data_IF_770561878566
#
_entry.id   IF_770561878566
#
_cell.length_a   1.000
_cell.length_b   1.000
_cell.length_c   1.000
_cell.angle_alpha   90.00
_cell.angle_beta   90.00
_cell.angle_gamma   90.00
#
_symmetry.space_group_name_H-M   'P 1'
#
loop_
_entity.id
_entity.type
_entity.pdbx_description
1 polymer ?
#
# COMPACT_ATOMS: atom_id res chain seq x y z
N UNK A 1 2.05 23.20 2.85
CA UNK A 1 0.80 22.45 3.76
C UNK A 1 1.42 21.19 4.26
N UNK A 2 2.17 20.33 3.78
CA UNK A 2 2.79 19.26 4.14
C UNK A 2 4.60 19.59 4.41
N UNK A 3 4.84 20.65 4.47
CA UNK A 3 6.75 20.84 4.86
C UNK A 3 7.27 19.78 5.64
N UNK A 4 6.64 19.86 6.89
CA UNK A 4 7.74 18.81 7.61
C UNK A 4 6.65 17.06 7.66
N UNK A 5 6.36 16.83 6.60
CA UNK A 5 5.91 15.74 6.43
C UNK A 5 5.80 14.81 5.04
N UNK A 6 6.24 13.72 4.96
CA UNK A 6 6.34 13.04 4.30
C UNK A 6 4.76 12.53 4.01
N UNK A 7 4.01 12.69 2.83
CA UNK A 7 2.40 12.13 2.76
C UNK A 7 2.57 11.46 1.64
N UNK A 8 2.25 10.66 1.51
CA UNK A 8 1.62 9.58 0.00
C UNK A 8 0.24 8.88 0.50
N UNK A 9 -0.29 9.38 -0.67
CA UNK A 9 -2.06 8.56 -0.55
C UNK A 9 -1.58 7.31 -1.73
N UNK A 10 -1.96 5.99 -1.69
CA UNK A 10 -1.81 4.94 -2.73
C UNK A 10 -3.38 3.74 -2.63
N UNK A 11 -3.22 3.91 -3.88
CA UNK A 11 -4.64 3.08 -4.01
C UNK A 11 -4.52 2.02 -4.76
N UNK A 12 -5.46 1.16 -4.23
CA UNK A 12 -5.65 -0.07 -5.07
C UNK A 12 -7.08 -0.13 -5.54
N UNK A 13 -6.65 -0.67 -6.53
CA UNK A 13 -8.39 -0.31 -7.45
C UNK A 13 -9.44 -1.49 -7.71
N UNK A 14 -8.73 -2.79 -7.08
CA UNK A 14 -9.10 -4.21 -6.67
C UNK A 14 -10.38 -4.12 -5.25
N UNK A 15 -9.94 -3.69 -4.64
CA UNK A 15 -10.71 -3.64 -3.27
C UNK A 15 -11.50 -2.09 -3.13
N UNK A 16 -10.75 -0.98 -3.88
CA UNK A 16 -10.99 0.28 -3.85
C UNK A 16 -10.10 0.87 -2.01
N UNK A 17 -9.45 0.51 -2.02
CA UNK A 17 -8.99 0.92 -0.81
C UNK A 17 -7.56 1.81 -0.77
N UNK A 18 -7.61 2.77 0.39
CA UNK A 18 -6.37 3.61 0.52
C UNK A 18 -5.48 2.86 1.10
N UNK A 19 -4.16 3.54 1.09
CA UNK A 19 -3.02 3.09 1.79
C UNK A 19 -2.12 4.15 2.11
N UNK A 20 -1.88 4.42 3.24
CA UNK A 20 -1.05 6.04 3.60
C UNK A 20 0.10 5.77 4.07
N UNK A 21 0.94 6.55 3.82
CA UNK A 21 2.57 6.56 3.72
C UNK A 21 2.61 7.42 5.10
N UNK A 22 2.77 7.95 5.92
CA UNK A 22 3.46 9.53 6.60
C UNK A 22 4.77 8.88 7.05
N UNK A 23 5.72 9.97 6.63
CA UNK A 23 6.81 9.92 7.31
C UNK A 23 7.59 11.24 8.13
N UNK A 24 8.54 11.34 8.89
CA UNK A 24 9.28 12.54 8.92
C UNK A 24 10.46 12.75 8.35
N UNK A 25 10.54 13.75 7.39
CA UNK A 25 11.31 14.12 6.68
C UNK A 25 12.70 14.27 7.85
N UNK A 26 12.50 14.33 8.82
CA UNK A 26 14.50 14.97 9.85
C UNK A 26 14.95 13.24 10.26
N UNK A 27 14.14 12.45 10.41
CA UNK A 27 14.35 11.56 11.32
C UNK A 27 14.34 10.47 9.96
N UNK A 28 13.50 10.38 9.28
CA UNK A 28 13.45 9.84 8.32
C UNK A 28 12.46 8.01 8.60
N UNK A 29 11.76 8.10 9.60
CA UNK A 29 11.01 7.29 10.88
C UNK A 29 9.66 7.87 9.72
N UNK A 30 9.10 6.38 9.77
CA UNK A 30 7.76 6.45 8.74
C UNK A 30 6.56 5.59 9.60
N UNK A 31 5.59 5.52 9.08
CA UNK A 31 4.30 4.46 9.62
C UNK A 31 3.50 4.14 8.23
N UNK A 32 2.74 3.24 7.99
CA UNK A 32 1.86 3.57 6.66
C UNK A 32 0.52 2.78 7.34
N UNK A 33 -0.28 2.80 7.08
CA UNK A 33 -1.62 2.39 7.31
C UNK A 33 -2.70 2.14 6.82
N UNK A 34 -3.49 0.93 6.75
CA UNK A 34 -4.19 -0.23 5.86
C UNK A 34 -3.21 -0.31 4.64
N UNK A 35 -3.14 -1.19 4.61
CA UNK A 35 -1.82 -1.85 3.62
C UNK A 35 -2.64 -3.23 2.78
N UNK A 36 -2.68 -3.22 1.57
CA UNK A 36 -3.05 -4.36 0.86
C UNK A 36 -1.95 -5.58 0.23
N UNK A 37 -2.16 -6.64 0.68
CA UNK A 37 -1.37 -7.38 0.52
C UNK A 37 -0.57 -7.64 -0.94
N UNK A 38 -1.54 -7.67 -1.83
CA UNK A 38 -1.21 -7.87 -3.36
C UNK A 38 -0.21 -6.56 -3.61
N UNK A 39 -0.44 -5.56 -3.08
CA UNK A 39 0.46 -3.78 -3.17
C UNK A 39 1.87 -4.12 -1.83
N UNK A 40 2.22 -4.95 -1.50
CA UNK A 40 3.48 -4.67 -0.82
C UNK A 40 4.66 -4.34 -1.13
N UNK A 41 4.85 -4.93 -2.53
CA UNK A 41 6.11 -4.62 -3.36
C UNK A 41 6.16 -3.39 -3.76
N UNK A 42 5.05 -2.32 -3.71
CA UNK A 42 4.45 -1.27 -4.45
C UNK A 42 5.09 -0.54 -3.12
N UNK A 43 4.38 -0.80 -2.00
CA UNK A 43 4.35 -0.08 -0.63
C UNK A 43 5.83 -0.17 -0.43
N UNK A 44 6.30 -0.86 -0.31
CA UNK A 44 7.98 -1.20 -0.09
C UNK A 44 8.97 -0.12 -0.63
N UNK A 45 8.33 -0.40 -2.08
CA UNK A 45 9.53 0.33 -2.99
C UNK A 45 9.39 1.69 -2.96
N UNK A 46 8.07 2.16 -2.73
CA UNK A 46 7.90 3.16 -2.42
C UNK A 46 9.13 3.78 -0.87
N UNK A 47 9.19 3.49 0.05
CA UNK A 47 9.53 3.61 1.38
C UNK A 47 10.76 3.12 1.13
N UNK A 48 11.72 2.49 0.69
CA UNK A 48 13.05 2.37 -0.20
C UNK A 48 14.01 3.22 -0.90
N UNK A 49 12.71 3.58 -1.50
CA UNK A 49 13.02 4.80 -3.04
C UNK A 49 12.52 6.31 -1.76
N UNK A 50 12.01 6.98 -1.14
CA UNK A 50 12.11 7.74 -0.22
C UNK A 50 13.07 7.87 1.15
N UNK A 51 13.70 6.34 0.66
CA UNK A 51 15.33 6.83 1.90
C UNK A 51 14.31 6.27 3.17
N UNK A 52 13.15 5.91 3.69
CA UNK A 52 12.16 6.18 4.77
C UNK A 52 12.31 4.36 5.36
N UNK A 53 12.62 4.42 6.97
CA UNK A 53 12.85 3.49 7.81
C UNK A 53 11.15 3.29 8.39
N UNK A 54 10.33 2.28 7.70
CA UNK A 54 9.74 2.12 8.30
C UNK A 54 9.03 0.84 9.87
N UNK A 55 8.71 2.01 10.93
CA UNK A 55 8.49 1.86 12.62
C UNK A 55 7.31 1.25 12.58
N UNK A 56 5.99 0.79 11.79
CA UNK A 56 4.76 0.28 12.26
C UNK A 56 4.05 0.17 10.77
N UNK A 57 3.10 -0.87 11.06
CA UNK A 57 1.85 -1.09 9.70
C UNK A 57 1.00 -1.04 10.48
N UNK A 58 -0.04 -0.07 10.51
CA UNK A 58 -1.63 0.09 11.15
C UNK A 58 -2.23 -0.28 10.03
N UNK A 59 -3.41 -0.82 11.03
CA UNK A 59 -4.59 -1.08 10.67
C UNK A 59 -5.60 -0.69 10.65
N UNK A 60 -6.55 0.42 10.36
CA UNK A 60 -7.54 0.95 11.13
C UNK A 60 -8.97 0.25 11.48
N UNK A 61 -9.07 -1.33 11.15
CA UNK A 61 -9.85 -2.11 11.29
C UNK A 61 -9.43 -3.65 10.90
N UNK A 62 -10.08 -4.64 11.03
CA UNK A 62 -10.01 -6.08 10.65
C UNK A 62 -10.78 -5.82 9.39
N UNK A 63 -10.48 -5.94 8.04
CA UNK A 63 -10.63 -5.28 6.72
C UNK A 63 -11.85 -6.93 6.23
N UNK A 64 -12.43 -6.52 5.38
CA UNK A 64 -13.45 -7.62 5.01
C UNK A 64 -13.71 -7.48 3.67
N UNK A 65 -12.65 -6.77 2.70
CA UNK A 65 -12.68 -6.61 1.39
C UNK A 65 -11.12 -6.95 0.91
N UNK A 66 -10.01 -7.10 1.54
CA UNK A 66 -8.88 -7.43 1.03
C UNK A 66 -8.08 -7.92 2.45
N UNK A 67 -6.60 -8.57 1.71
CA UNK A 67 -6.04 -8.90 2.86
C UNK A 67 -4.94 -8.08 2.88
N UNK A 68 -4.99 -7.97 4.25
CA UNK A 68 -3.52 -6.71 5.14
C UNK A 68 -1.94 -6.97 4.38
N UNK A 69 -1.51 -6.31 4.18
CA UNK A 69 0.17 -6.49 4.00
C UNK A 69 0.91 -6.67 5.15
N UNK A 70 0.32 -5.83 5.94
CA UNK A 70 1.07 -5.69 7.17
C UNK A 70 2.18 -7.07 7.81
N UNK A 71 2.14 -8.35 7.40
CA UNK A 71 2.62 -8.98 7.97
C UNK A 71 3.56 -9.35 6.84
N UNK A 72 3.65 -8.96 5.74
CA UNK A 72 4.65 -8.91 4.56
C UNK A 72 5.78 -7.40 4.77
N UNK A 73 5.12 -6.18 5.54
CA UNK A 73 5.98 -5.12 5.80
C UNK A 73 6.75 -5.80 6.84
N UNK A 74 6.44 -6.20 8.11
CA UNK A 74 6.98 -6.45 9.16
C UNK A 74 8.36 -7.95 8.75
N UNK A 75 7.89 -8.27 7.73
CA UNK A 75 8.69 -9.56 7.34
C UNK A 75 9.66 -8.97 6.40
N UNK A 76 9.54 -7.69 5.67
CA UNK A 76 10.33 -7.34 4.92
C UNK A 76 11.18 -5.94 5.83
N UNK A 77 10.83 -5.60 6.66
CA UNK A 77 11.57 -4.13 7.48
C UNK A 77 11.90 -4.39 8.72
N UNK A 78 10.94 -5.23 9.79
CA UNK A 78 10.92 -5.84 11.21
C UNK A 78 10.00 -4.57 11.85
N UNK A 79 9.41 -3.62 11.12
CA UNK A 79 8.40 -3.29 11.73
C UNK A 79 7.37 -3.66 12.63
N UNK A 80 6.82 -2.81 13.51
CA UNK A 80 5.49 -3.57 14.42
C UNK A 80 4.18 -3.48 13.31
N UNK A 81 3.63 -4.19 13.94
CA UNK A 81 2.01 -4.29 13.54
C UNK A 81 1.41 -3.77 14.15
N UNK A 82 0.10 -2.89 14.20
CA UNK A 82 -0.34 -1.94 15.26
C UNK A 82 -1.94 -2.35 14.68
N UNK A 83 -2.88 -2.70 15.53
CA UNK A 83 -5.05 -2.97 15.47
C UNK A 83 -5.14 -3.22 16.47
N UNK A 84 -6.28 -2.58 16.68
CA UNK A 84 -6.90 -2.11 17.90
C UNK A 84 -6.88 -3.55 19.12
N UNK A 85 -6.71 -3.35 20.33
CA UNK A 85 -7.03 -3.88 21.25
C UNK A 85 -8.08 -4.81 21.59
N UNK A 86 -9.24 -3.98 20.83
CA UNK A 86 -10.64 -4.50 21.28
C UNK A 86 -11.02 -5.81 20.87
N UNK A 87 -10.20 -6.62 19.39
CA UNK A 87 -10.50 -7.26 18.74
C UNK A 87 -10.53 -8.78 19.75
N UNK A 88 -11.72 -9.92 20.15
CA UNK A 88 -11.25 -10.59 20.73
C UNK A 88 -11.47 -12.41 20.08
N UNK A 89 -10.78 -13.24 19.86
CA UNK A 89 -9.53 -13.37 21.00
C UNK A 89 -8.51 -11.95 19.83
N UNK A 90 -7.55 -11.60 20.32
CA UNK A 90 -6.40 -10.66 19.52
C UNK A 90 -6.15 -11.33 18.71
N UNK A 91 -5.80 -10.25 17.55
CA UNK A 91 -5.22 -10.35 16.40
C UNK A 91 -3.84 -11.36 16.45
N UNK A 92 -3.92 -12.24 15.83
CA UNK A 92 -2.46 -12.97 15.91
C UNK A 92 -1.04 -12.31 15.11
N UNK A 93 -0.55 -11.67 15.79
CA UNK A 93 0.69 -11.19 15.11
C UNK A 93 1.21 -9.59 15.23
N UNK A 94 -0.10 -9.21 15.65
CA UNK A 94 -0.28 -7.86 16.33
C UNK A 94 0.96 -7.73 17.30
N UNK A 95 1.47 -7.24 16.98
CA UNK A 95 2.86 -6.85 18.53
C UNK A 95 2.61 -5.15 19.01
N UNK A 96 1.49 -4.63 18.65
CA UNK A 96 1.49 -2.77 18.93
C UNK A 96 0.00 -3.12 19.16
N UNK A 97 -0.96 -3.15 20.13
CA UNK A 97 -1.83 -3.48 20.60
C UNK A 97 -2.60 -1.55 20.47
N UNK A 98 -3.44 -1.22 19.58
CA UNK A 98 -3.88 0.03 19.96
C UNK A 98 -5.31 0.00 20.62
N UNK A 99 -5.69 1.57 21.26
CA UNK A 99 -6.60 1.63 22.07
C UNK A 99 -6.65 2.88 22.63
N UNK A 100 -7.94 3.48 22.69
CA UNK A 100 -8.00 5.42 23.01
C UNK A 100 -7.26 5.56 23.19
N UNK A 101 -6.64 6.88 23.29
CA UNK A 101 -5.44 7.91 23.16
C UNK A 101 -4.31 7.66 23.07
N UNK A 102 -3.83 6.23 22.82
CA UNK A 102 -2.17 5.77 22.47
C UNK A 102 -2.18 6.96 21.41
N UNK A 103 -0.48 6.74 21.23
CA UNK A 103 0.27 7.72 20.63
C UNK A 103 1.52 6.18 19.42
N UNK A 104 1.33 6.39 18.21
CA UNK A 104 2.42 5.99 17.35
C UNK A 104 3.05 6.56 17.14
N UNK A 105 4.69 6.85 17.81
CA UNK A 105 5.58 7.58 16.67
C UNK A 105 6.23 7.22 16.02
N UNK A 106 6.57 8.19 15.21
CA UNK A 106 7.48 8.08 14.02
C UNK A 106 8.22 9.51 13.79
N UNK A 107 9.79 9.09 14.56
CA UNK A 107 10.36 10.35 14.95
C UNK A 107 9.91 11.76 15.57
N UNK A 108 9.71 12.74 14.89
CA UNK A 108 9.15 13.93 15.63
C UNK A 108 7.63 13.78 15.72
N UNK A 109 7.12 12.89 14.82
CA UNK A 109 5.65 12.84 14.56
C UNK A 109 4.82 11.76 15.66
N UNK A 110 3.87 11.91 15.74
CA UNK A 110 2.92 11.28 16.29
C UNK A 110 1.16 11.14 15.87
N UNK A 111 0.72 9.53 15.35
CA UNK A 111 -0.66 9.68 15.58
C UNK A 111 -1.31 9.41 16.72
N UNK A 112 -2.28 9.83 16.67
CA UNK A 112 -3.02 9.89 18.12
C UNK A 112 -4.03 8.86 17.64
N UNK A 113 -4.41 7.62 18.95
CA UNK A 113 -5.33 6.56 18.14
C UNK A 113 -6.74 7.13 18.89
N UNK A 114 -7.86 7.14 18.13
CA UNK A 114 -9.16 7.04 18.41
C UNK A 114 -10.23 6.64 18.44
N UNK A 115 -10.47 5.58 19.10
CA UNK A 115 -11.01 4.35 19.14
C UNK A 115 -12.58 4.98 18.45
N UNK A 116 -13.20 4.35 17.70
CA UNK A 116 -14.28 4.64 16.62
C UNK A 116 -15.22 3.64 15.79
N UNK A 117 -15.23 2.35 17.06
CA UNK A 117 -16.52 1.54 16.82
C UNK A 117 -17.58 1.44 16.05
N UNK A 118 -17.90 0.68 15.78
CA UNK A 118 -19.47 0.79 14.59
C UNK A 118 -19.89 0.34 13.55
N UNK A 119 -18.21 0.26 12.66
CA UNK A 119 -18.33 -0.50 11.40
C UNK A 119 -18.01 -1.79 11.96
N UNK A 120 -16.91 -1.84 12.69
CA UNK A 120 -16.80 -2.94 13.13
C UNK A 120 -16.32 -3.31 14.70
N UNK A 121 -16.17 -3.61 15.59
CA UNK A 121 -16.03 -3.57 17.42
C UNK A 121 -14.35 -3.27 17.44
N UNK A 122 -13.64 -3.20 16.59
CA UNK A 122 -11.99 -2.65 16.95
C UNK A 122 -11.77 -1.44 16.04
N UNK A 123 -12.87 -0.96 14.97
CA UNK A 123 -12.25 0.52 15.01
C UNK A 123 -11.51 1.48 15.74
N UNK A 124 -10.83 1.82 14.54
CA UNK A 124 -10.24 3.26 15.32
C UNK A 124 -9.94 3.97 14.08
N UNK A 125 -10.05 5.29 14.74
CA UNK A 125 -9.71 6.68 13.54
C UNK A 125 -7.65 7.36 13.88
N UNK A 126 -6.84 7.33 13.43
CA UNK A 126 -5.60 7.75 13.36
C UNK A 126 -5.82 9.21 13.10
N UNK A 127 -5.18 10.26 13.83
CA UNK A 127 -5.02 11.35 14.41
C UNK A 127 -3.76 12.09 14.25
N UNK A 128 -3.16 12.68 13.13
CA UNK A 128 -2.06 13.54 13.16
C UNK A 128 -1.63 14.43 14.84
N UNK A 129 -0.78 14.36 15.09
CA UNK A 129 -0.43 15.13 16.30
C UNK A 129 -0.60 16.46 16.09
N UNK A 130 -0.88 17.17 15.30
CA UNK A 130 -0.86 18.44 14.82
C UNK A 130 -2.63 18.82 14.34
N UNK A 131 -3.30 17.90 14.32
CA UNK A 131 -4.64 17.34 14.09
C UNK A 131 -5.17 18.29 12.83
N UNK A 132 -4.34 18.04 11.99
CA UNK A 132 -4.29 18.13 10.89
C UNK A 132 -4.97 16.96 9.58
N UNK A 133 -4.81 16.51 9.78
CA UNK A 133 -5.16 14.81 9.17
C UNK A 133 -5.63 14.19 10.20
N UNK A 134 -6.71 13.35 9.45
CA UNK A 134 -7.31 12.15 10.13
C UNK A 134 -7.52 11.05 9.50
N UNK A 135 -7.18 9.55 9.47
CA UNK A 135 -7.13 8.24 9.01
C UNK A 135 -8.78 7.65 9.54
N UNK A 136 -9.75 7.71 8.77
CA UNK A 136 -11.30 7.52 9.35
C UNK A 136 -11.48 5.93 9.49
N UNK A 137 -10.42 5.57 8.74
CA UNK A 137 -10.73 3.77 7.70
C UNK A 137 -12.11 3.96 7.67
N UNK A 138 -12.63 3.00 7.99
CA UNK A 138 -14.50 3.02 7.54
C UNK A 138 -15.39 3.53 8.39
N UNK A 139 -14.89 4.10 9.37
CA UNK A 139 -15.67 4.70 10.82
C UNK A 139 -16.63 5.56 9.78
N UNK A 140 -16.08 7.14 9.07
CA UNK A 140 -16.21 7.69 8.37
C UNK A 140 -16.27 8.14 6.57
N UNK A 141 -16.80 7.99 5.88
CA UNK A 141 -16.21 8.10 4.62
C UNK A 141 -16.39 9.24 3.74
N UNK A 142 -15.96 9.32 2.50
CA UNK A 142 -16.18 10.78 1.96
C UNK A 142 -17.76 11.07 1.85
N UNK A 143 -18.64 11.45 2.06
CA UNK A 143 -20.32 11.64 2.28
C UNK A 143 -20.84 9.80 2.40
N UNK A 144 -20.34 9.36 3.11
CA UNK A 144 -20.97 8.13 3.53
C UNK A 144 -20.36 7.75 5.44
N UNK A 145 -20.47 6.67 5.26
CA UNK A 145 -20.13 5.71 6.61
C UNK A 145 -20.09 4.21 6.32
N UNK A 146 -18.96 3.48 7.29
CA UNK A 146 -19.06 2.29 6.43
C UNK A 146 -19.99 1.45 7.25
N UNK A 147 -20.85 0.35 6.34
CA UNK A 147 -22.04 -0.21 6.97
C UNK A 147 -21.61 -1.36 8.45
N UNK A 148 -22.63 -1.73 9.07
CA UNK A 148 -22.40 -1.79 10.08
C UNK A 148 -23.36 -3.54 10.80
N UNK A 149 -23.46 -4.17 9.54
CA UNK A 149 -23.83 -5.34 9.85
C UNK A 149 -23.30 -6.77 9.77
N UNK A 150 -22.16 -6.43 9.40
CA UNK A 150 -21.03 -7.36 10.08
C UNK A 150 -19.99 -7.31 11.20
N UNK A 151 -19.05 -8.10 11.60
CA UNK A 151 -18.40 -8.10 11.90
C UNK A 151 -18.45 -7.31 13.89
N UNK A 152 -19.72 -7.64 14.38
CA UNK A 152 -20.31 -7.15 15.27
C UNK A 152 -20.19 -5.60 15.37
N UNK A 153 -20.46 -5.12 13.68
CA UNK A 153 -21.04 -3.82 13.73
C UNK A 153 -22.12 -3.13 14.65
N UNK A 154 -22.47 -1.78 14.75
CA UNK A 154 -23.62 -1.40 15.20
C UNK A 154 -23.91 0.15 14.83
N UNK A 155 -24.90 0.35 14.18
CA UNK A 155 -24.66 1.89 13.73
C UNK A 155 -25.22 2.65 14.85
N UNK A 156 -25.55 2.21 16.43
CA UNK A 156 -25.62 3.37 17.27
C UNK A 156 -24.34 3.94 17.76
N UNK A 157 -23.39 2.79 18.03
CA UNK A 157 -22.24 3.18 18.60
C UNK A 157 -21.29 3.84 17.47
N UNK A 158 -21.55 3.94 15.82
CA UNK A 158 -20.98 4.14 14.90
C UNK A 158 -21.50 5.71 14.61
N UNK A 159 -22.64 6.36 15.07
CA UNK A 159 -23.21 7.57 14.96
C UNK A 159 -22.34 8.23 16.21
N UNK A 160 -22.35 7.35 17.33
CA UNK A 160 -21.56 8.22 18.86
C UNK A 160 -20.34 8.43 18.45
N UNK A 161 -19.16 7.40 17.71
CA UNK A 161 -17.88 7.40 17.22
C UNK A 161 -17.74 8.39 16.24
N UNK A 162 -18.79 8.79 15.30
CA UNK A 162 -17.83 9.95 14.78
C UNK A 162 -18.43 10.94 14.47
N UNK A 163 -19.41 11.40 15.56
CA UNK A 163 -19.98 12.17 16.54
C UNK A 163 -18.96 13.20 17.65
N UNK A 164 -18.72 12.02 18.37
CA UNK A 164 -17.40 12.95 20.03
C UNK A 164 -15.92 12.28 19.29
N UNK A 165 -15.47 11.93 18.54
CA UNK A 165 -14.16 11.36 18.49
C UNK A 165 -14.17 12.19 17.03
N UNK A 166 -14.89 11.81 15.85
CA UNK A 166 -14.15 12.36 14.56
C UNK A 166 -14.71 13.87 14.42
N UNK A 167 -16.24 13.99 14.57
CA UNK A 167 -16.79 15.77 14.70
C UNK A 167 -16.11 16.47 15.55
N UNK A 168 -15.44 16.13 16.72
CA UNK A 168 -14.58 17.02 17.83
C UNK A 168 -13.48 17.30 17.36
N UNK A 169 -13.17 16.79 15.72
CA UNK A 169 -11.70 17.43 15.38
C UNK A 169 -12.13 18.82 15.15
N UNK A 170 -10.95 19.62 14.57
CA UNK A 170 -11.47 21.03 13.88
C UNK A 170 -12.10 20.90 12.64
N UNK A 171 -12.75 22.24 12.32
CA UNK A 171 -13.49 21.65 10.76
C UNK A 171 -12.22 21.81 9.54
N UNK A 172 -10.98 22.25 9.57
CA UNK A 172 -10.07 22.21 8.73
C UNK A 172 -9.12 21.07 8.98
N UNK A 173 -9.60 20.03 9.52
CA UNK A 173 -9.05 18.61 9.65
C UNK A 173 -9.02 17.76 8.31
N UNK A 174 -8.48 17.81 8.00
CA UNK A 174 -8.44 16.48 6.58
C UNK A 174 -8.99 15.66 6.80
N UNK A 175 -9.99 14.75 6.56
CA UNK A 175 -10.39 13.69 6.14
C UNK A 175 -10.01 12.53 5.10
N UNK A 176 -9.22 11.22 5.45
CA UNK A 176 -8.73 10.40 4.21
C UNK A 176 -9.30 9.14 5.10
N UNK A 177 -10.49 8.63 4.49
CA UNK A 177 -11.07 7.21 4.46
C UNK A 177 -10.42 6.39 4.05
N UNK A 178 -10.60 4.86 4.57
CA UNK A 178 -10.08 3.41 3.87
C UNK A 178 -10.62 3.18 2.85
N UNK A 179 -11.48 3.71 2.37
CA UNK A 179 -12.40 3.47 0.76
C UNK A 179 -13.25 4.67 0.16
N UNK A 180 -12.79 4.80 -1.13
CA UNK A 180 -13.87 5.63 -2.05
C UNK A 180 -13.68 4.52 -3.39
N UNK A 181 -15.10 4.73 -3.17
CA UNK A 181 -15.77 3.85 -4.76
C UNK A 181 -15.70 4.59 -5.83
N UNK A 182 -15.54 5.89 -5.81
CA UNK A 182 -15.64 7.31 -6.91
C UNK A 182 -14.45 8.13 -6.95
N UNK A 183 -13.46 7.25 -6.73
CA UNK A 183 -12.40 8.37 -6.91
C UNK A 183 -11.63 9.23 -6.26
N UNK A 184 -12.54 9.88 -4.75
CA UNK A 184 -12.73 11.11 -4.14
C UNK A 184 -11.43 10.37 -3.08
N UNK A 185 -10.44 11.45 -3.13
CA UNK A 185 -8.86 11.44 -2.57
C UNK A 185 -9.08 12.20 -0.32
N UNK A 186 -10.08 12.78 -0.55
CA UNK A 186 -9.93 13.41 0.72
C UNK A 186 -11.16 14.32 0.89
N UNK A 187 -11.83 14.77 1.83
CA UNK A 187 -12.76 15.55 2.56
C UNK A 187 -12.11 16.59 3.88
N UNK A 188 -12.88 17.17 4.45
CA UNK A 188 -12.29 17.89 5.72
C UNK A 188 -13.39 17.83 7.02
N UNK A 189 -13.38 16.78 8.01
CA UNK A 189 -14.36 17.52 8.79
C UNK A 189 -15.45 18.20 9.28
N UNK A 190 -14.92 19.37 8.77
CA UNK A 190 -15.58 21.12 8.33
C UNK A 190 -17.26 20.21 7.65
N UNK A 191 -16.11 19.50 6.18
CA UNK A 191 -17.50 19.68 5.10
C UNK A 191 -18.09 18.34 5.37
N UNK A 192 -17.78 17.40 5.97
CA UNK A 192 -18.58 16.07 6.31
C UNK A 192 -19.42 16.14 7.33
N UNK A 193 -19.55 17.11 8.28
CA UNK A 193 -20.38 17.83 9.11
C UNK A 193 -21.72 18.24 8.50
N UNK A 194 -21.07 18.75 7.45
CA UNK A 194 -22.34 19.71 6.40
C UNK A 194 -22.81 19.23 5.90
N UNK A 195 -22.05 18.45 4.94
CA UNK A 195 -23.06 17.73 3.78
C UNK A 195 -22.56 16.06 3.81
N UNK A 196 -21.97 15.64 4.73
CA UNK A 196 -22.37 13.87 4.52
C UNK A 196 -24.00 13.58 4.63
N UNK A 197 -24.17 13.17 3.59
CA UNK A 197 -25.92 12.94 3.13
C UNK A 197 -26.67 11.49 4.91
N UNK A 198 -25.56 10.81 5.01
CA UNK A 198 -25.89 10.03 6.36
C UNK A 198 -26.03 11.18 7.91
N UNK A 199 -24.60 11.08 7.81
CA UNK A 199 -24.67 11.77 9.22
C UNK A 199 -24.44 13.35 9.11
N UNK A 200 -24.26 13.88 8.16
CA UNK A 200 -24.20 15.58 8.34
C UNK A 200 -25.29 16.43 8.12
N UNK A 201 -25.71 17.81 8.74
CA UNK A 201 -26.75 18.81 8.61
C UNK A 201 -27.29 18.89 9.93
N UNK A 202 -28.45 18.05 9.33
CA UNK A 202 -29.66 18.06 10.94
C UNK A 202 -29.58 16.42 11.00
N UNK A 203 -29.29 15.66 10.34
CA UNK A 203 -29.30 14.06 10.70
C UNK A 203 -29.11 14.23 12.51
N UNK A 204 -30.17 13.25 13.13
CA UNK A 204 -29.97 12.65 14.24
C UNK A 204 -29.75 11.16 14.31
N UNK A 205 -29.49 10.53 15.17
CA UNK A 205 -29.20 9.45 15.71
C UNK A 205 -30.11 8.38 14.96
N UNK A 206 -31.36 8.48 15.18
CA UNK A 206 -32.52 7.70 14.48
C UNK A 206 -32.35 7.48 13.21
N UNK A 207 -32.17 8.83 12.30
CA UNK A 207 -32.44 9.18 10.94
C UNK A 207 -31.00 8.03 10.50
N UNK A 208 -29.66 8.32 11.15
CA UNK A 208 -28.68 7.99 10.61
C UNK A 208 -28.55 6.41 11.10
N UNK A 209 -29.30 5.49 11.91
CA UNK A 209 -29.55 4.75 12.62
C UNK A 209 -30.57 3.63 11.19
N UNK A 210 -31.59 4.40 11.32
CA UNK A 210 -32.81 3.55 10.50
C UNK A 210 -31.97 3.93 8.85
N UNK A 211 -31.35 4.61 8.42
CA UNK A 211 -30.62 4.44 6.71
C UNK A 211 -30.08 3.29 7.18
N UNK A 212 -28.49 3.47 8.01
CA UNK A 212 -27.67 2.34 8.15
C UNK A 212 -28.76 0.90 8.21
N UNK A 213 -29.48 0.64 8.96
CA UNK A 213 -30.36 -0.69 9.00
C UNK A 213 -30.58 -1.27 7.68
N UNK A 214 -31.18 0.10 6.77
CA UNK A 214 -32.02 -0.35 5.36
C UNK A 214 -31.30 -0.26 4.52
N UNK A 215 -29.72 -0.57 4.77
CA UNK A 215 -28.61 -0.21 3.50
C UNK A 215 -28.29 -1.08 2.37
N UNK A 216 -29.12 -1.83 3.02
CA UNK A 216 -29.65 -3.42 1.58
C UNK A 216 -28.07 -3.94 0.85
N UNK A 217 -26.53 -3.77 1.35
CA UNK A 217 -25.99 -3.88 0.43
C UNK A 217 -25.41 -5.36 -0.08
N UNK A 218 -24.97 -5.61 -1.15
CA UNK A 218 -24.56 -7.06 -0.57
C UNK A 218 -22.97 -7.32 -0.02
N UNK A 219 -22.95 -8.94 0.10
CA UNK A 219 -21.59 -9.21 0.58
C UNK A 219 -20.53 -8.87 0.09
N UNK A 220 -19.30 -8.31 0.88
CA UNK A 220 -18.19 -8.41 0.21
C UNK A 220 -17.39 -9.86 -0.28
N UNK A 221 -17.20 -9.32 -1.15
CA UNK A 221 -16.94 -10.86 -2.24
C UNK A 221 -15.48 -11.72 -1.62
N UNK A 222 -14.90 -10.96 -1.11
CA UNK A 222 -13.71 -11.42 0.20
C UNK A 222 -14.33 -11.88 1.51
N UNK A 223 -14.91 -11.53 1.81
CA UNK A 223 -15.14 -11.39 3.81
C UNK A 223 -14.34 -12.91 3.99
N UNK A 224 -15.01 -13.87 3.24
CA UNK A 224 -14.84 -15.09 3.79
C UNK A 224 -12.95 -15.58 3.92
N UNK A 225 -11.73 -14.82 2.97
CA UNK A 225 -10.64 -15.17 2.72
C UNK A 225 -10.07 -13.34 3.60
N UNK A 226 -10.56 -13.08 4.16
CA UNK A 226 -10.26 -11.71 4.02
C UNK A 226 -9.73 -11.54 5.41
N UNK A 227 -11.08 -11.94 6.16
CA UNK A 227 -10.90 -12.15 7.38
C UNK A 227 -10.48 -12.58 7.88
N UNK A 228 -10.11 -13.94 7.63
CA UNK A 228 -9.72 -14.92 8.18
C UNK A 228 -7.95 -15.02 8.04
N UNK A 229 -7.95 -14.16 7.17
CA UNK A 229 -6.42 -13.90 7.06
C UNK A 229 -5.69 -12.57 7.85
N UNK A 230 -7.16 -11.87 8.14
CA UNK A 230 -6.83 -10.47 8.69
C UNK A 230 -6.39 -10.70 10.14
N UNK A 231 -7.32 -11.70 10.94
CA UNK A 231 -7.04 -12.20 12.15
C UNK A 231 -5.75 -12.75 12.23
N UNK A 232 -4.77 -13.01 11.51
CA UNK A 232 -3.92 -13.20 11.44
C UNK A 232 -2.80 -12.22 10.97
N UNK A 233 -3.24 -10.90 11.06
CA UNK A 233 -2.30 -9.76 10.44
C UNK A 233 -1.78 -10.35 8.87
N UNK A 234 -2.56 -10.69 8.25
CA UNK A 234 -2.21 -10.87 6.90
C UNK A 234 -1.65 -12.36 6.55
N UNK A 235 -0.86 -12.74 8.04
CA UNK A 235 -0.05 -14.17 7.55
C UNK A 235 -1.19 -15.20 6.62
N UNK A 236 0.13 -15.78 5.86
CA UNK A 236 -0.35 -16.70 5.25
C UNK A 236 -0.81 -18.32 6.00
N UNK A 237 -1.39 -19.09 5.80
CA UNK A 237 -1.89 -20.24 6.46
C UNK A 237 -0.71 -20.90 6.60
N UNK A 238 0.20 -21.62 5.91
CA UNK A 238 1.31 -22.02 5.49
C UNK A 238 2.73 -21.47 6.00
N UNK A 239 2.64 -19.78 6.61
CA UNK A 239 2.91 -18.95 7.35
C UNK A 239 4.31 -18.74 6.07
N UNK A 240 4.49 -18.70 4.63
CA UNK A 240 5.25 -18.41 3.55
C UNK A 240 4.98 -17.42 2.62
N UNK A 241 5.79 -16.38 3.19
CA UNK A 241 5.39 -14.89 1.71
C UNK A 241 5.91 -15.67 0.62
N UNK A 242 4.98 -14.19 -0.13
CA UNK A 242 5.64 -14.40 -2.05
C UNK A 242 7.05 -15.22 -1.79
N UNK A 243 7.05 -16.23 -2.51
CA UNK A 243 8.05 -16.53 -3.09
C UNK A 243 9.00 -15.35 -4.10
N UNK A 244 10.38 -14.99 -3.79
CA UNK A 244 11.08 -14.40 -4.19
C UNK A 244 11.80 -14.95 -5.66
N UNK A 245 12.18 -14.09 -6.92
CA UNK A 245 12.48 -14.78 -7.61
C UNK A 245 13.49 -16.07 -7.90
N UNK A 246 13.49 -17.25 -8.30
CA UNK A 246 14.61 -17.91 -8.05
C UNK A 246 15.76 -18.17 -9.14
N UNK A 247 16.23 -16.98 -9.49
CA UNK A 247 17.06 -16.30 -10.92
C UNK A 247 18.06 -15.32 -10.24
N UNK A 248 17.80 -14.65 -9.37
CA UNK A 248 18.50 -13.63 -8.75
C UNK A 248 17.73 -12.64 -8.13
N UNK A 249 18.24 -11.47 -7.35
CA UNK A 249 17.66 -10.72 -6.38
C UNK A 249 16.88 -9.47 -6.86
N UNK A 250 15.77 -9.86 -6.96
CA UNK A 250 14.76 -9.26 -7.78
C UNK A 250 14.07 -8.27 -7.14
N UNK A 251 13.90 -7.00 -7.42
CA UNK A 251 13.10 -5.63 -6.90
C UNK A 251 12.55 -5.16 -7.76
N UNK A 252 11.12 -4.77 -6.80
CA UNK A 252 10.14 -4.30 -7.61
C UNK A 252 10.43 -2.59 -7.03
N UNK A 253 10.52 -1.99 -8.80
CA UNK A 253 10.61 -0.42 -8.03
C UNK A 253 9.04 0.01 -7.93
N UNK A 254 8.78 1.32 -7.06
CA UNK A 254 7.06 2.27 -7.53
C UNK A 254 6.83 2.34 -8.83
N UNK A 255 8.13 2.33 -9.68
CA UNK A 255 6.71 2.74 -11.11
C UNK A 255 6.83 1.16 -11.36
N UNK A 256 6.56 -0.14 -10.61
CA UNK A 256 6.33 -1.19 -11.04
C UNK A 256 6.98 -1.90 -12.21
N UNK A 257 8.54 -1.16 -12.62
CA UNK A 257 9.89 -2.40 -13.11
C UNK A 257 9.92 -3.18 -11.90
N UNK A 258 10.87 -4.35 -12.43
CA UNK A 258 11.49 -5.13 -11.76
C UNK A 258 12.80 -4.59 -12.19
N UNK A 259 13.65 -4.35 -11.20
CA UNK A 259 14.86 -4.18 -10.93
C UNK A 259 16.15 -5.16 -10.40
N UNK A 260 17.41 -4.93 -10.60
CA UNK A 260 18.20 -5.82 -10.41
C UNK A 260 19.81 -5.26 -9.89
N UNK A 261 20.40 -5.18 -8.71
CA UNK A 261 21.29 -4.62 -8.49
C UNK A 261 22.74 -5.14 -9.60
N UNK A 262 23.34 -3.66 -10.29
CA UNK A 262 24.62 -3.88 -11.01
C UNK A 262 25.52 -4.67 -10.47
N UNK A 263 25.77 -4.39 -9.50
CA UNK A 263 27.19 -5.38 -8.90
C UNK A 263 26.75 -6.63 -9.18
N UNK A 264 25.21 -7.07 -8.39
CA UNK A 264 25.18 -8.56 -8.34
C UNK A 264 25.34 -9.05 -9.88
N UNK A 265 24.74 -8.32 -10.91
CA UNK A 265 24.64 -8.59 -12.53
C UNK A 265 26.40 -8.82 -12.90
N UNK A 266 27.13 -8.04 -12.65
CA UNK A 266 28.38 -7.75 -12.49
C UNK A 266 29.49 -9.27 -11.99
N UNK A 267 28.87 -9.64 -11.08
CA UNK A 267 29.18 -11.04 -10.20
C UNK A 267 28.91 -12.18 -10.82
N UNK A 268 27.85 -11.86 -11.59
CA UNK A 268 26.68 -13.04 -11.94
C UNK A 268 26.88 -13.16 -13.85
N UNK A 269 27.82 -12.55 -14.27
CA UNK A 269 27.71 -12.65 -15.93
C UNK A 269 27.57 -13.43 -16.12
N UNK A 270 28.40 -14.58 -15.82
CA UNK A 270 28.72 -15.73 -16.58
C UNK A 270 27.44 -16.80 -16.56
N UNK A 271 26.69 -16.54 -16.01
CA UNK A 271 25.47 -17.40 -15.34
C UNK A 271 23.98 -16.31 -15.80
N UNK A 272 24.04 -15.10 -16.43
CA UNK A 272 23.20 -14.09 -16.83
C UNK A 272 23.10 -14.04 -18.57
N UNK A 273 22.52 -13.83 -19.10
CA UNK A 273 22.28 -13.02 -20.35
C UNK A 273 22.06 -11.43 -20.40
N UNK A 274 23.20 -10.79 -20.77
CA UNK A 274 22.62 -9.39 -20.66
C UNK A 274 21.97 -8.73 -22.23
N UNK A 275 20.67 -8.44 -22.04
CA UNK A 275 20.28 -7.63 -23.24
C UNK A 275 20.40 -6.32 -23.27
N UNK A 276 21.72 -5.97 -24.41
CA UNK A 276 21.26 -3.74 -23.76
C UNK A 276 20.54 -3.47 -25.19
N UNK A 277 19.24 -2.43 -24.33
CA UNK A 277 18.62 -2.12 -25.82
C UNK A 277 18.92 -0.33 -26.05
N UNK A 278 19.59 -0.02 -25.73
CA UNK A 278 20.53 1.30 -25.83
C UNK A 278 20.52 1.39 -27.52
N UNK A 279 20.41 2.52 -27.89
CA UNK A 279 20.99 2.99 -28.97
C UNK A 279 21.89 2.79 -29.39
N UNK A 280 22.46 2.38 -30.51
CA UNK A 280 24.09 2.54 -30.69
C UNK A 280 24.83 3.65 -30.40
N UNK A 281 24.53 4.68 -30.62
CA UNK A 281 25.26 6.10 -30.35
C UNK A 281 25.48 5.90 -28.72
N UNK A 282 24.38 5.27 -27.83
CA UNK A 282 24.52 5.66 -26.47
C UNK A 282 25.70 4.68 -25.97
N UNK A 283 26.01 3.58 -26.72
CA UNK A 283 27.08 2.90 -26.18
C UNK A 283 28.72 3.51 -26.30
N UNK A 284 29.05 4.41 -27.17
CA UNK A 284 29.77 5.24 -27.49
C UNK A 284 30.02 6.29 -26.13
N UNK A 285 29.37 6.45 -25.22
CA UNK A 285 29.03 7.99 -24.38
C UNK A 285 30.12 6.84 -23.00
N UNK A 286 30.22 8.09 -22.03
CA UNK A 286 30.57 7.85 -21.09
C UNK A 286 30.35 6.41 -20.02
N UNK A 287 29.44 5.61 -20.17
CA UNK A 287 29.31 4.60 -19.59
C UNK A 287 29.21 3.50 -20.36
N UNK A 288 30.02 3.31 -21.57
CA UNK A 288 30.00 2.35 -22.05
C UNK A 288 29.45 1.24 -21.99
N UNK A 289 29.68 -0.01 -22.34
CA UNK A 289 29.07 -1.22 -22.35
C UNK A 289 28.85 -2.41 -21.57
N UNK A 290 28.52 -3.13 -20.94
CA UNK A 290 28.81 -4.52 -20.41
C UNK A 290 29.04 -5.54 -21.20
N UNK A 291 30.51 -5.69 -20.91
CA UNK A 291 31.66 -6.99 -21.61
C UNK A 291 30.22 -7.75 -22.05
N UNK A 292 30.43 -8.25 -23.58
CA UNK A 292 29.30 -9.82 -23.77
C UNK A 292 27.91 -9.16 -23.96
N UNK A 293 27.65 -8.02 -23.20
CA UNK A 293 25.71 -7.71 -23.55
C UNK A 293 25.44 -7.63 -25.25
N UNK A 294 24.44 -8.45 -25.49
CA UNK A 294 23.77 -8.18 -26.44
C UNK A 294 22.90 -6.95 -26.60
N UNK A 295 23.44 -6.44 -27.99
CA UNK A 295 22.41 -5.01 -28.39
C UNK A 295 21.38 -5.40 -29.26
N UNK A 296 20.10 -5.12 -28.94
CA UNK A 296 19.10 -5.00 -29.82
C UNK A 296 18.61 -3.94 -29.09
N UNK A 297 18.46 -2.27 -29.90
CA UNK A 297 17.83 -1.33 -29.65
C UNK A 297 15.76 -1.46 -29.34
N UNK A 298 15.41 -0.69 -28.53
CA UNK A 298 14.45 -0.86 -27.87
C UNK A 298 13.03 -1.43 -29.21
N UNK A 299 13.75 -0.12 -30.16
CA UNK A 299 12.66 0.05 -31.11
C UNK A 299 12.57 -1.14 -31.89
N UNK A 300 13.66 -1.84 -31.97
CA UNK A 300 13.61 -3.29 -33.25
C UNK A 300 13.31 -4.37 -32.34
N UNK A 301 13.22 -4.46 -31.06
CA UNK A 301 13.27 -5.61 -29.98
C UNK A 301 12.12 -6.46 -30.27
N UNK A 302 10.82 -5.84 -30.51
CA UNK A 302 9.63 -6.60 -30.64
C UNK A 302 10.03 -7.41 -32.44
N UNK A 303 11.06 -7.38 -33.02
CA UNK A 303 10.80 -7.73 -34.63
C UNK A 303 11.68 -8.80 -34.59
N UNK A 304 13.05 -8.54 -33.34
CA UNK A 304 14.25 -9.40 -33.13
C UNK A 304 14.06 -10.46 -31.71
N UNK A 305 13.11 -10.37 -31.71
CA UNK A 305 12.63 -11.29 -30.43
C UNK A 305 12.95 -12.82 -30.53
N UNK A 306 13.09 -13.32 -31.32
CA UNK A 306 13.81 -14.41 -31.78
C UNK A 306 15.20 -14.74 -31.89
N UNK A 307 15.73 -13.28 -31.59
CA UNK A 307 17.04 -13.61 -31.07
C UNK A 307 17.70 -13.91 -29.51
N UNK A 308 16.91 -13.37 -28.93
CA UNK A 308 17.13 -13.58 -27.44
C UNK A 308 17.06 -14.93 -27.16
N UNK A 309 17.97 -15.37 -26.43
CA UNK A 309 17.47 -16.88 -25.82
C UNK A 309 16.81 -16.99 -25.18
N UNK A 310 15.89 -18.04 -25.48
CA UNK A 310 14.88 -18.63 -24.63
C UNK A 310 14.81 -19.78 -23.83
N UNK A 311 15.86 -20.81 -24.17
CA UNK A 311 16.07 -22.16 -24.00
C UNK A 311 16.97 -21.98 -22.40
N UNK A 312 17.44 -20.93 -22.02
CA UNK A 312 18.29 -21.48 -21.03
C UNK A 312 17.56 -21.17 -19.69
N UNK A 313 16.98 -22.22 -19.09
CA UNK A 313 16.28 -22.47 -18.30
C UNK A 313 17.02 -21.88 -16.48
N UNK A 314 18.00 -21.30 -16.78
CA UNK A 314 18.13 -20.50 -15.79
C UNK A 314 19.38 -19.42 -15.78
N UNK A 315 19.05 -18.62 -16.94
CA UNK A 315 19.49 -17.60 -17.43
C UNK A 315 18.17 -16.34 -17.42
N UNK A 316 18.31 -15.14 -17.06
CA UNK A 316 17.33 -14.26 -17.11
C UNK A 316 18.17 -12.96 -17.73
N UNK A 317 16.91 -12.48 -18.80
CA UNK A 317 17.83 -11.30 -19.84
C UNK A 317 17.29 -9.97 -19.09
N UNK A 318 18.46 -9.32 -19.00
CA UNK A 318 17.87 -7.83 -18.39
C UNK A 318 18.43 -6.55 -19.43
N UNK A 319 17.34 -5.98 -19.67
CA UNK A 319 17.70 -4.53 -20.40
C UNK A 319 18.35 -3.96 -19.51
N UNK A 320 19.06 -2.64 -20.49
CA UNK A 320 19.72 -1.82 -19.52
C UNK A 320 19.14 -0.39 -20.61
N UNK A 321 19.08 0.30 -20.27
CA UNK A 321 18.73 1.88 -20.75
C UNK A 321 18.91 3.14 -20.36
N UNK A 322 19.22 3.71 -20.63
CA UNK A 322 20.34 5.02 -20.07
C UNK A 322 19.55 6.34 -20.30
N UNK A 323 18.06 5.99 -20.51
CA UNK A 323 16.72 7.56 -20.20
C UNK A 323 15.51 7.01 -19.83
N UNK A 324 15.41 7.14 -19.03
CA UNK A 324 13.60 6.89 -18.69
C UNK A 324 12.85 7.51 -19.96
N UNK A 325 12.57 6.94 -21.10
CA UNK A 325 11.17 6.87 -21.88
C UNK A 325 10.07 6.10 -21.32
N UNK A 326 9.15 6.76 -20.70
CA UNK A 326 7.84 5.97 -20.08
C UNK A 326 6.43 5.11 -21.17
N UNK A 327 7.62 4.95 -22.31
CA UNK A 327 6.47 3.77 -23.23
C UNK A 327 7.35 2.70 -23.64
N UNK A 328 7.26 1.99 -22.38
CA UNK A 328 7.21 0.41 -22.47
C UNK A 328 5.93 -0.04 -23.19
N UNK A 329 5.94 -1.04 -24.98
CA UNK A 329 4.66 -1.60 -24.76
C UNK A 329 4.37 -2.75 -23.80
N UNK A 330 3.22 -2.51 -23.30
CA UNK A 330 1.98 -3.78 -23.11
C UNK A 330 2.54 -5.19 -23.56
N UNK A 331 3.87 -5.94 -23.01
CA UNK A 331 4.39 -7.12 -23.14
C UNK A 331 4.41 -7.62 -21.68
N UNK A 332 4.01 -6.83 -20.61
CA UNK A 332 3.78 -7.29 -19.55
C UNK A 332 2.66 -8.17 -19.05
N UNK A 333 1.58 -8.59 -19.69
CA UNK A 333 0.76 -9.00 -19.15
C UNK A 333 0.24 -10.26 -20.53
N UNK A 334 1.16 -11.54 -20.33
CA UNK A 334 0.89 -12.63 -20.87
C UNK A 334 0.74 -13.57 -19.01
N UNK A 335 -0.03 -14.98 -19.68
CA UNK A 335 -0.41 -15.39 -18.23
C UNK A 335 0.94 -16.24 -17.89
N UNK A 336 0.91 -16.20 -16.67
CA UNK A 336 2.10 -17.20 -15.90
C UNK A 336 2.21 -18.95 -16.63
N UNK A 337 3.49 -18.65 -17.24
CA UNK A 337 3.99 -19.99 -17.81
C UNK A 337 5.42 -20.01 -18.23
N UNK A 338 6.08 -19.92 -17.38
CA UNK A 338 8.00 -20.15 -17.64
C UNK A 338 8.20 -18.91 -18.31
N UNK A 339 8.06 -17.94 -18.38
CA UNK A 339 8.58 -16.77 -19.34
C UNK A 339 9.56 -16.09 -18.44
N UNK A 340 10.83 -15.55 -19.31
CA UNK A 340 12.34 -14.83 -18.95
C UNK A 340 11.37 -13.46 -18.00
N UNK A 341 11.92 -13.28 -16.98
CA UNK A 341 11.71 -12.26 -16.34
C UNK A 341 12.60 -10.44 -16.93
N UNK A 342 12.10 -9.66 -17.53
CA UNK A 342 12.47 -8.69 -17.79
C UNK A 342 12.90 -7.41 -16.96
N UNK A 343 14.51 -6.98 -16.31
CA UNK A 343 14.05 -6.23 -15.59
C UNK A 343 15.20 -4.84 -15.93
N UNK A 344 14.77 -4.05 -15.39
CA UNK A 344 15.28 -2.46 -15.47
C UNK A 344 16.20 -2.30 -14.64
N UNK A 345 17.36 -1.22 -14.83
CA UNK A 345 17.96 -0.57 -13.98
C UNK A 345 17.78 1.04 -14.30
N UNK A 346 17.69 1.64 -13.53
CA UNK A 346 17.93 3.19 -13.71
C UNK A 346 19.39 3.60 -12.90
N UNK A 347 20.23 3.84 -14.23
CA UNK A 347 21.51 3.77 -13.36
C UNK A 347 22.16 4.81 -12.68
N UNK A 348 22.84 3.79 -11.76
CA UNK A 348 23.88 4.74 -10.25
C UNK A 348 25.36 3.96 -11.58
N UNK A 349 25.75 4.07 -12.34
CA UNK A 349 27.26 4.01 -12.77
C UNK A 349 27.25 5.75 -13.04
N UNK A 350 28.67 5.73 -11.65
CA UNK A 350 29.54 7.19 -11.81
C UNK A 350 31.07 6.47 -11.65
#
# INVERSE_FOLDING_TARGET
MFANLVFRQLFDAASSTYTYLLGDPGTRQAVIVDTVFEQHLRDRALIDELGLTLVAALDTHCHADHVTGAWLMQQATGCRIGISRRYFPPIEGADLPLDQGDRVGFGARSLEVRATPGHTDGCVTLVLDDHSMAFSGDALLIRGAGRCDFQQGNAHVLYRSITQQIFSLPDDCLLFPGHDYSGRTMSSVGEERVHNPRIGGHADERDFVGFMENLQLPHPKQIDVAVPANLRSGRPADGKGPRPAEWGPVRQSYAGLLEIEPEWVAENLSSVHVLDVRQPQEMQESLGRIAGSQLIPLNELSARLSEVPRDVARQSSFGISGKADHRMPRFARAPVRKEPAWVWNRSRWR
#
